data_IF_192695494611
#
_entry.id   IF_192695494611
#
_cell.length_a   1.000
_cell.length_b   1.000
_cell.length_c   1.000
_cell.angle_alpha   90.00
_cell.angle_beta   90.00
_cell.angle_gamma   90.00
#
_symmetry.space_group_name_H-M   'P 1'
#
loop_
_entity.id
_entity.type
_entity.pdbx_description
1 polymer ?
#
# COMPACT_ATOMS: atom_id res chain seq x y z
N UNK A 1 -1.74 -10.90 -29.93
CA UNK A 1 -0.65 -9.74 -29.06
C UNK A 1 0.00 -10.49 -28.65
N UNK A 2 0.92 -10.09 -29.74
CA UNK A 2 2.45 -11.30 -29.65
C UNK A 2 3.00 -10.97 -27.86
N UNK A 3 3.71 -11.84 -27.18
CA UNK A 3 3.28 -12.12 -25.64
C UNK A 3 5.22 -11.86 -25.57
N UNK A 4 6.13 -11.27 -26.42
CA UNK A 4 7.21 -10.92 -26.43
C UNK A 4 7.34 -9.41 -26.33
N UNK A 5 8.90 -9.34 -25.89
CA UNK A 5 9.53 -7.67 -26.03
C UNK A 5 10.75 -8.20 -26.70
N UNK A 6 11.14 -7.14 -28.46
CA UNK A 6 12.52 -7.46 -28.54
C UNK A 6 13.11 -6.29 -28.13
N UNK A 7 14.09 -6.20 -27.27
CA UNK A 7 15.38 -5.26 -27.30
C UNK A 7 16.23 -5.29 -27.87
N UNK A 8 16.66 -4.22 -28.58
CA UNK A 8 17.81 -4.37 -29.94
C UNK A 8 19.19 -3.58 -29.03
N UNK A 9 18.68 -2.05 -28.00
CA UNK A 9 19.52 -1.62 -27.67
C UNK A 9 19.89 -1.08 -26.06
N UNK A 10 21.27 -1.45 -26.32
CA UNK A 10 21.45 -0.73 -24.98
C UNK A 10 21.14 0.60 -24.35
N UNK A 11 20.79 0.91 -23.07
CA UNK A 11 20.49 2.17 -22.25
C UNK A 11 21.79 2.68 -22.64
N UNK A 12 21.73 4.14 -23.44
CA UNK A 12 23.21 5.11 -23.30
C UNK A 12 22.85 6.13 -22.16
N UNK A 13 23.09 7.41 -22.19
CA UNK A 13 22.96 8.49 -21.39
C UNK A 13 21.77 8.78 -21.80
N UNK A 14 21.13 9.01 -20.55
CA UNK A 14 19.66 9.83 -21.23
C UNK A 14 19.26 10.94 -19.90
N UNK A 15 18.10 11.88 -20.15
CA UNK A 15 18.22 13.25 -19.19
C UNK A 15 16.47 13.18 -19.93
N UNK A 16 15.16 13.00 -19.29
CA UNK A 16 14.55 12.56 -19.10
C UNK A 16 13.26 12.80 -17.91
N UNK A 17 11.89 13.52 -18.06
CA UNK A 17 11.17 13.85 -17.60
C UNK A 17 10.11 12.66 -17.91
N UNK A 18 9.61 12.45 -16.89
CA UNK A 18 8.37 11.18 -16.89
C UNK A 18 7.60 11.31 -16.23
N UNK A 19 5.95 10.83 -15.87
CA UNK A 19 5.22 10.87 -15.23
C UNK A 19 4.52 8.99 -14.93
N UNK A 20 5.07 8.68 -13.85
CA UNK A 20 4.50 7.39 -13.87
C UNK A 20 2.81 6.94 -12.86
N UNK A 21 2.52 5.77 -13.44
CA UNK A 21 1.40 5.57 -12.61
C UNK A 21 1.26 5.29 -11.03
N UNK A 22 -0.14 6.20 -10.44
CA UNK A 22 -0.65 5.97 -8.96
C UNK A 22 0.08 5.34 -8.13
N UNK A 23 -0.06 6.00 -7.05
CA UNK A 23 0.32 4.77 -5.70
C UNK A 23 -0.77 3.78 -5.57
N UNK A 24 -0.15 2.53 -5.50
CA UNK A 24 -1.32 1.26 -5.27
C UNK A 24 -2.00 1.25 -4.05
N UNK A 25 -1.24 1.73 -2.99
CA UNK A 25 -1.99 1.98 -1.68
C UNK A 25 -2.89 3.06 -1.56
N UNK A 26 -2.66 4.21 -2.12
CA UNK A 26 -3.72 5.17 -2.10
C UNK A 26 -4.84 5.24 -2.99
N UNK A 27 -4.79 4.50 -4.50
CA UNK A 27 -5.61 3.62 -5.58
C UNK A 27 -6.21 2.69 -4.77
N UNK A 28 -6.47 1.83 -4.06
CA UNK A 28 -7.08 0.58 -3.21
C UNK A 28 -7.64 1.31 -2.25
N UNK A 29 -7.16 2.75 -1.48
CA UNK A 29 -8.18 3.33 -0.42
C UNK A 29 -8.77 4.11 -0.71
N UNK A 30 -8.53 4.92 -2.11
CA UNK A 30 -9.46 5.96 -2.47
C UNK A 30 -10.98 4.85 -3.28
N UNK A 31 -10.34 3.87 -3.91
CA UNK A 31 -11.52 3.00 -4.63
C UNK A 31 -12.63 2.21 -3.18
N UNK A 32 -11.90 1.88 -1.98
CA UNK A 32 -13.14 1.90 -1.02
C UNK A 32 -13.67 2.85 -0.50
N UNK A 33 -12.64 3.85 -0.09
CA UNK A 33 -13.40 5.27 0.94
C UNK A 33 -14.91 5.89 -0.27
N UNK A 34 -14.29 6.04 -1.94
CA UNK A 34 -15.10 6.20 -2.69
C UNK A 34 -16.35 5.14 -3.04
N UNK A 35 -16.19 4.31 -2.74
CA UNK A 35 -17.61 3.51 -2.76
C UNK A 35 -18.68 3.34 -1.30
N UNK A 36 -17.90 3.69 -0.13
CA UNK A 36 -18.87 4.62 1.07
C UNK A 36 -18.79 6.39 0.91
N UNK A 37 -18.96 6.95 -0.30
CA UNK A 37 -18.94 8.41 -0.06
C UNK A 37 -20.97 7.87 -0.43
N UNK A 38 -20.99 9.74 -0.39
CA UNK A 38 -22.51 10.06 -0.82
C UNK A 38 -22.00 10.77 -2.57
N UNK A 39 -22.24 10.16 -3.24
CA UNK A 39 -22.73 10.72 -4.82
C UNK A 39 -21.17 10.07 -5.48
N UNK A 40 -20.91 11.19 -6.88
CA UNK A 40 -19.99 10.78 -7.70
C UNK A 40 -18.29 11.07 -7.28
N UNK A 41 -17.36 10.11 -6.59
CA UNK A 41 -15.83 10.59 -6.85
C UNK A 41 -15.44 10.09 -7.99
N UNK A 42 -14.08 11.14 -8.49
CA UNK A 42 -13.41 11.14 -9.22
C UNK A 42 -12.00 11.21 -9.33
N UNK A 43 -11.41 9.80 -9.80
CA UNK A 43 -9.98 10.11 -9.60
C UNK A 43 -9.01 10.31 -11.01
N UNK A 44 -8.24 10.54 -11.15
CA UNK A 44 -7.10 10.78 -12.30
C UNK A 44 -6.29 9.80 -11.94
N UNK A 45 -5.06 9.43 -12.58
CA UNK A 45 -3.76 8.59 -12.56
C UNK A 45 -4.35 7.02 -11.36
N UNK A 46 -5.59 6.86 -11.57
CA UNK A 46 -5.51 5.18 -10.98
C UNK A 46 -4.59 3.99 -11.43
N UNK A 47 -4.18 3.16 -10.56
CA UNK A 47 -3.23 2.65 -11.42
C UNK A 47 -3.76 1.45 -11.92
N UNK A 48 -3.48 1.10 -12.89
CA UNK A 48 -4.34 -0.13 -13.38
C UNK A 48 -3.75 -1.48 -13.13
N UNK A 49 -2.44 -1.96 -12.13
CA UNK A 49 -2.38 -2.99 -11.53
C UNK A 49 -3.80 -4.70 -11.13
N UNK A 50 -3.65 -5.23 -11.37
CA UNK A 50 -4.57 -6.56 -11.19
C UNK A 50 -5.17 -6.17 -9.55
N UNK A 51 -4.13 -6.01 -8.86
CA UNK A 51 -4.98 -5.67 -7.30
C UNK A 51 -5.45 -4.53 -7.08
N UNK A 52 -5.79 -3.44 -7.83
CA UNK A 52 -6.39 -2.35 -8.21
C UNK A 52 -7.76 -2.79 -8.82
N UNK A 53 -7.51 -3.23 -10.52
CA UNK A 53 -8.65 -3.95 -10.77
C UNK A 53 -9.27 -5.07 -9.91
N UNK A 54 -8.68 -5.87 -9.33
CA UNK A 54 -9.77 -6.50 -8.32
C UNK A 54 -10.15 -6.01 -7.08
N UNK A 55 -10.12 -4.88 -7.15
CA UNK A 55 -10.92 -4.05 -5.83
C UNK A 55 -12.18 -3.31 -6.42
N UNK A 56 -12.39 -2.93 -8.01
CA UNK A 56 -12.77 -2.47 -8.36
C UNK A 56 -13.94 -3.66 -8.66
N UNK A 57 -13.56 -4.78 -9.40
CA UNK A 57 -14.54 -6.09 -9.66
C UNK A 57 -14.84 -6.54 -8.30
N UNK A 58 -14.15 -6.63 -7.28
CA UNK A 58 -15.03 -6.79 -5.77
C UNK A 58 -16.45 -6.00 -5.50
N UNK A 59 -15.59 -4.67 -5.75
CA UNK A 59 -16.86 -3.07 -5.68
C UNK A 59 -18.01 -3.52 -6.27
N UNK A 60 -17.73 -3.52 -7.74
CA UNK A 60 -18.85 -4.44 -8.46
C UNK A 60 -19.66 -5.21 -8.27
N UNK A 61 -19.17 -6.38 -7.89
CA UNK A 61 -20.09 -7.29 -6.98
C UNK A 61 -20.51 -7.23 -6.05
N UNK A 62 -20.19 -6.14 -5.33
CA UNK A 62 -21.31 -5.55 -3.79
C UNK A 62 -22.09 -4.14 -4.76
N UNK A 63 -22.60 -4.24 -5.93
CA UNK A 63 -23.23 -3.40 -6.06
C UNK A 63 -22.55 -1.92 -6.61
N UNK A 64 -21.67 -1.60 -6.52
CA UNK A 64 -21.10 -0.09 -7.38
C UNK A 64 -20.49 -0.08 -8.25
N UNK A 65 -21.58 0.88 -8.87
CA UNK A 65 -21.40 1.35 -10.16
C UNK A 65 -20.17 2.08 -10.19
N UNK A 66 -19.54 1.27 -11.48
CA UNK A 66 -17.88 2.01 -11.44
C UNK A 66 -17.58 2.15 -13.18
N UNK A 67 -17.32 3.41 -13.49
CA UNK A 67 -16.77 3.90 -14.46
C UNK A 67 -15.08 3.82 -14.96
N UNK A 68 -14.81 3.29 -15.61
CA UNK A 68 -13.39 3.45 -16.18
C UNK A 68 -13.40 3.66 -17.82
N UNK A 69 -12.29 5.38 -17.97
CA UNK A 69 -12.15 5.51 -18.79
C UNK A 69 -10.62 4.85 -18.47
N UNK A 70 -9.75 5.75 -20.21
CA UNK A 70 -8.30 5.65 -20.17
C UNK A 70 -7.46 6.49 -18.64
N UNK A 71 -7.58 7.02 -18.64
CA UNK A 71 -6.84 7.63 -17.26
C UNK A 71 -7.96 8.27 -15.98
N UNK A 72 -9.32 8.14 -16.64
CA UNK A 72 -10.24 8.44 -15.43
C UNK A 72 -10.69 7.17 -14.53
N UNK A 73 -11.36 7.22 -13.17
CA UNK A 73 -12.38 6.54 -13.02
C UNK A 73 -13.13 7.31 -12.30
N UNK A 74 -14.41 6.40 -12.56
CA UNK A 74 -15.64 6.78 -11.59
C UNK A 74 -16.18 5.95 -10.80
N UNK A 75 -16.55 6.44 -9.45
CA UNK A 75 -17.43 5.45 -8.55
C UNK A 75 -18.23 5.98 -7.92
N UNK A 76 -19.27 5.86 -8.35
CA UNK A 76 -20.78 6.46 -7.50
C UNK A 76 -21.11 5.43 -6.23
N UNK A 77 -20.59 5.97 -5.06
CA UNK A 77 -20.86 5.61 -3.81
C UNK A 77 -22.03 5.85 -3.52
N UNK A 78 -22.59 4.38 -2.74
CA UNK A 78 -23.34 3.94 -1.98
C UNK A 78 -23.76 4.37 -0.93
N UNK A 79 -22.74 5.21 -0.07
CA UNK A 79 -22.74 5.66 1.35
C UNK A 79 -22.55 4.31 2.48
N UNK A 80 -22.26 4.77 3.70
CA UNK A 80 -21.87 3.88 4.68
C UNK A 80 -22.89 2.55 4.83
N UNK A 81 -22.49 1.47 4.65
CA UNK A 81 -23.54 0.23 4.65
C UNK A 81 -24.42 0.34 3.70
N UNK A 82 -24.21 1.04 2.60
CA UNK A 82 -24.87 0.86 1.00
C UNK A 82 -25.46 -0.12 0.33
N UNK A 83 -24.08 -1.21 0.46
CA UNK A 83 -23.64 -2.22 -0.34
C UNK A 83 -25.01 -3.34 -0.77
N UNK A 84 -25.31 -3.36 -1.73
CA UNK A 84 -26.18 -4.25 -2.77
C UNK A 84 -26.32 -5.23 -3.42
N UNK A 85 -25.92 -6.10 -2.57
CA UNK A 85 -25.55 -7.68 -3.57
C UNK A 85 -26.35 -9.26 -2.69
N UNK A 86 -26.52 -9.93 -3.74
CA UNK A 86 -26.95 -11.28 -3.51
C UNK A 86 -26.59 -11.84 -2.75
N UNK A 87 -27.12 -13.04 -2.08
CA UNK A 87 -26.56 -13.55 -1.00
C UNK A 87 -25.35 -14.85 -1.49
N UNK A 88 -24.27 -15.27 -0.70
CA UNK A 88 -23.37 -15.96 -0.81
C UNK A 88 -22.39 -15.67 -1.97
N UNK A 89 -22.18 -14.41 -2.33
CA UNK A 89 -21.48 -13.94 -3.19
C UNK A 89 -19.72 -14.38 -3.34
N UNK A 90 -18.70 -14.51 -4.09
CA UNK A 90 -17.66 -14.28 -4.10
C UNK A 90 -16.58 -13.21 -4.28
N UNK A 91 -16.21 -13.20 -3.57
CA UNK A 91 -15.33 -12.14 -4.13
C UNK A 91 -13.82 -12.19 -3.98
N UNK A 92 -13.28 -12.36 -5.29
CA UNK A 92 -11.89 -12.43 -5.94
C UNK A 92 -10.40 -11.61 -4.87
N UNK A 93 -9.84 -11.52 -4.45
CA UNK A 93 -9.08 -10.58 -4.18
C UNK A 93 -7.34 -10.63 -4.75
N UNK A 94 -7.87 -11.67 -6.02
CA UNK A 94 -6.46 -12.34 -6.45
C UNK A 94 -4.97 -12.32 -5.78
N UNK A 95 -3.84 -11.84 -6.02
CA UNK A 95 -3.07 -11.73 -5.29
C UNK A 95 -3.48 -10.41 -4.30
N UNK A 96 -4.12 -9.79 -4.19
CA UNK A 96 -3.71 -8.50 -3.27
C UNK A 96 -4.21 -8.50 -1.86
N UNK A 97 -3.15 -9.17 -1.11
CA UNK A 97 -3.01 -8.73 0.22
C UNK A 97 -3.49 -7.37 1.03
N UNK A 98 -3.60 -6.41 0.06
CA UNK A 98 -4.26 -5.01 0.29
C UNK A 98 -5.34 -5.17 0.65
N UNK A 99 -6.05 -5.47 -0.36
CA UNK A 99 -7.48 -5.36 -1.10
C UNK A 99 -8.64 -6.98 0.35
N UNK A 100 -7.65 -7.66 -0.14
CA UNK A 100 -8.12 -9.01 0.76
C UNK A 100 -8.70 -8.51 2.50
N UNK A 101 -7.41 -7.31 2.75
CA UNK A 101 -7.68 -7.14 4.46
C UNK A 101 -8.51 -6.03 4.58
N UNK A 102 -8.46 -5.26 3.40
CA UNK A 102 -9.27 -3.85 3.86
C UNK A 102 -10.51 -4.01 3.90
N UNK A 103 -11.18 -4.83 2.65
CA UNK A 103 -12.31 -5.22 2.25
C UNK A 103 -13.11 -5.71 3.32
N UNK A 104 -12.76 -6.52 4.26
CA UNK A 104 -13.50 -7.40 5.88
C UNK A 104 -13.53 -6.01 6.67
N UNK A 105 -13.14 -4.92 6.60
CA UNK A 105 -13.60 -3.73 7.61
C UNK A 105 -14.79 -3.37 7.37
N UNK A 106 -14.98 -3.23 5.90
CA UNK A 106 -16.01 -2.90 5.32
C UNK A 106 -17.30 -3.77 5.37
N UNK A 107 -16.55 -5.01 5.12
CA UNK A 107 -17.53 -6.03 5.79
C UNK A 107 -18.10 -6.74 6.86
N UNK A 108 -17.92 -5.83 7.96
CA UNK A 108 -18.12 -6.06 9.09
C UNK A 108 -19.56 -6.01 9.14
N UNK A 109 -20.41 -5.07 8.57
CA UNK A 109 -22.22 -4.69 8.29
C UNK A 109 -22.51 -5.57 7.58
N UNK A 110 -21.87 -6.63 6.94
CA UNK A 110 -22.93 -7.26 5.46
C UNK A 110 -23.55 -8.34 6.41
N UNK A 111 -24.99 -7.59 5.21
CA UNK A 111 -26.16 -8.39 6.13
C UNK A 111 -26.31 -10.25 5.57
N UNK A 112 -25.63 -10.10 4.42
CA UNK A 112 -25.40 -11.68 3.82
C UNK A 112 -23.88 -11.88 4.09
N UNK A 113 -23.84 -13.47 3.45
CA UNK A 113 -22.74 -14.54 3.66
C UNK A 113 -21.94 -14.25 2.66
N UNK A 114 -20.47 -14.04 2.63
CA UNK A 114 -19.64 -13.72 1.78
C UNK A 114 -18.57 -14.31 1.83
N UNK A 115 -18.22 -15.12 0.53
CA UNK A 115 -17.26 -15.72 0.68
C UNK A 115 -15.62 -14.98 -0.03
N UNK A 116 -14.83 -14.42 0.37
CA UNK A 116 -13.15 -14.23 0.16
C UNK A 116 -12.40 -15.34 -0.21
N UNK A 117 -11.96 -14.91 -1.80
CA UNK A 117 -10.91 -15.55 -2.23
C UNK A 117 -9.61 -15.42 -2.75
N UNK A 118 -8.46 -15.48 -2.76
CA UNK A 118 -7.71 -15.11 -3.64
C UNK A 118 -6.80 -16.43 -4.51
N UNK A 119 -5.61 -15.94 -5.45
CA UNK A 119 -4.93 -16.82 -5.73
C UNK A 119 -3.71 -17.94 -4.95
N UNK A 120 -3.12 -18.61 -5.15
CA UNK A 120 -2.50 -19.82 -4.40
C UNK A 120 -1.57 -18.66 -3.62
N UNK A 121 -0.97 -18.05 -3.99
CA UNK A 121 0.17 -17.35 -2.80
C UNK A 121 -0.70 -16.24 -1.81
N UNK A 122 -1.77 -15.89 -1.98
CA UNK A 122 -2.12 -15.29 -1.18
C UNK A 122 -3.00 -15.92 -0.18
N UNK A 123 -3.82 -17.13 -0.83
CA UNK A 123 -4.21 -18.56 -0.23
C UNK A 123 -3.48 -18.65 1.15
N UNK A 124 -2.38 -18.42 0.90
CA UNK A 124 -1.40 -19.24 2.21
C UNK A 124 -0.87 -18.13 3.01
N UNK A 125 -1.05 -17.05 2.97
CA UNK A 125 -1.32 -16.16 3.90
C UNK A 125 -2.18 -16.01 5.31
N UNK A 126 -1.38 -15.72 6.30
CA UNK A 126 -2.12 -15.52 7.58
C UNK A 126 -3.19 -14.12 7.65
N UNK A 127 -4.64 -14.20 7.85
CA UNK A 127 -5.62 -13.87 7.94
C UNK A 127 -5.70 -13.33 9.35
N UNK A 128 -5.57 -14.33 10.38
CA UNK A 128 -6.01 -13.96 11.33
C UNK A 128 -6.04 -12.56 12.17
N UNK A 129 -4.92 -11.85 12.63
CA UNK A 129 -4.21 -11.01 12.16
C UNK A 129 -5.09 -9.58 11.77
N UNK A 130 -6.24 -9.87 10.90
CA UNK A 130 -6.84 -8.95 10.78
C UNK A 130 -8.43 -9.58 11.26
N UNK A 131 -9.02 -10.71 10.85
CA UNK A 131 -10.44 -11.16 10.98
C UNK A 131 -10.78 -11.16 12.80
N UNK A 132 -9.39 -11.90 13.72
CA UNK A 132 -9.76 -11.37 15.29
C UNK A 132 -10.36 -9.89 15.55
N UNK A 133 -9.20 -8.91 15.55
CA UNK A 133 -9.89 -8.14 15.71
C UNK A 133 -10.65 -6.83 15.32
N UNK A 134 -11.70 -8.09 13.84
CA UNK A 134 -13.50 -7.67 13.33
C UNK A 134 -14.17 -8.49 14.17
N UNK A 135 -13.74 -9.41 14.23
CA UNK A 135 -14.52 -9.98 15.41
C UNK A 135 -15.33 -9.88 17.01
N UNK A 136 -14.35 -9.01 17.30
CA UNK A 136 -14.62 -7.82 18.22
C UNK A 136 -15.59 -7.20 18.31
N UNK A 137 -16.22 -6.64 16.55
CA UNK A 137 -17.04 -5.76 16.50
C UNK A 137 -18.35 -6.39 16.55
N UNK A 138 -18.31 -8.15 16.64
CA UNK A 138 -19.66 -8.54 16.31
C UNK A 138 -19.80 -9.37 14.83
N UNK A 139 -19.07 -9.28 13.82
CA UNK A 139 -18.96 -10.36 12.84
C UNK A 139 -18.07 -11.49 13.11
N UNK A 140 -18.55 -12.44 11.96
CA UNK A 140 -18.16 -13.81 12.17
C UNK A 140 -17.46 -14.42 10.73
N UNK A 141 -15.94 -14.51 10.83
CA UNK A 141 -14.95 -15.26 10.18
C UNK A 141 -14.92 -16.67 9.87
N UNK A 142 -15.52 -17.12 9.33
CA UNK A 142 -15.10 -18.76 9.06
C UNK A 142 -13.61 -18.91 8.28
N UNK A 143 -12.28 -19.59 8.97
CA UNK A 143 -11.67 -20.17 7.75
C UNK A 143 -11.06 -21.04 7.95
N UNK A 144 -10.09 -21.47 7.36
CA UNK A 144 -9.34 -22.63 7.71
C UNK A 144 -7.65 -21.99 7.96
N UNK A 145 -7.39 -22.56 9.09
CA UNK A 145 -5.98 -21.90 9.51
C UNK A 145 -5.89 -20.47 9.37
N UNK A 146 -7.33 -19.85 9.55
CA UNK A 146 -6.76 -18.52 9.31
C UNK A 146 -6.36 -18.04 8.00
N UNK A 147 -6.76 -19.19 6.89
CA UNK A 147 -6.22 -18.54 5.92
C UNK A 147 -7.82 -18.36 4.77
N UNK A 148 -7.28 -18.40 3.08
CA UNK A 148 -8.12 -18.02 2.45
C UNK A 148 -8.85 -19.65 2.01
N UNK A 149 -9.81 -20.07 1.48
CA UNK A 149 -10.87 -18.62 1.68
C UNK A 149 -12.12 -18.79 3.23
N UNK A 150 -12.29 -17.21 3.16
CA UNK A 150 -12.94 -16.98 4.41
C UNK A 150 -14.55 -16.62 4.13
N UNK A 151 -15.07 -17.41 4.71
CA UNK A 151 -17.25 -16.69 4.71
C UNK A 151 -16.91 -16.20 5.94
N UNK A 152 -17.52 -14.94 5.53
CA UNK A 152 -17.68 -13.36 5.96
C UNK A 152 -19.55 -13.47 6.22
N UNK A 153 -19.56 -13.08 7.48
CA UNK A 153 -21.00 -12.39 8.15
C UNK A 153 -20.94 -11.47 9.19
N UNK A 154 -21.66 -10.80 8.57
CA UNK A 154 -21.12 -9.28 9.60
C UNK A 154 -22.37 -9.25 10.54
N UNK A 155 -22.44 -8.23 11.26
CA UNK A 155 -23.59 -7.98 12.41
C UNK A 155 -24.27 -7.23 11.85
N UNK A 156 -25.39 -7.12 12.31
CA UNK A 156 -26.68 -5.91 12.22
C UNK A 156 -26.22 -4.61 13.49
N UNK A 157 -25.27 -5.20 14.58
CA UNK A 157 -25.19 -3.94 15.92
C UNK A 157 -23.66 -4.24 15.80
N UNK A 158 -22.50 -3.83 15.50
CA UNK A 158 -21.57 -3.66 15.14
C UNK A 158 -21.22 -2.66 16.79
N UNK A 159 -19.98 -3.54 17.54
CA UNK A 159 -19.53 -2.67 18.92
C UNK A 159 -18.45 -1.74 18.58
N UNK A 160 -18.10 -0.50 19.05
CA UNK A 160 -16.45 0.13 18.86
C UNK A 160 -15.71 -0.67 19.80
N UNK A 161 -14.65 -0.92 19.43
CA UNK A 161 -13.37 -1.71 20.08
C UNK A 161 -12.43 -1.03 20.56
N UNK A 162 -11.59 -1.44 21.64
CA UNK A 162 -10.34 -1.14 21.38
C UNK A 162 -9.27 -2.33 21.10
N UNK A 163 -8.34 -1.49 20.33
CA UNK A 163 -7.49 -2.64 19.41
C UNK A 163 -5.99 -2.28 19.85
N UNK A 164 -5.12 -3.05 19.78
CA UNK A 164 -3.73 -2.58 19.99
C UNK A 164 -2.90 -4.12 18.68
N UNK A 165 -2.12 -2.77 17.73
CA UNK A 165 -1.33 -3.29 16.60
C UNK A 165 -0.15 -3.32 16.87
N UNK A 166 0.37 -5.05 17.49
CA UNK A 166 1.61 -4.86 17.95
C UNK A 166 2.74 -5.10 16.98
N UNK A 167 2.23 -5.37 15.52
CA UNK A 167 2.96 -5.58 14.40
C UNK A 167 3.65 -4.47 13.77
N UNK A 168 2.83 -3.40 13.40
CA UNK A 168 3.39 -2.60 12.93
C UNK A 168 2.54 -2.63 11.29
N UNK A 169 1.46 -3.27 11.49
CA UNK A 169 0.84 -3.02 10.40
C UNK A 169 -0.18 -2.33 9.35
N UNK A 170 0.22 -1.77 8.51
CA UNK A 170 -0.84 -0.48 8.43
C UNK A 170 -2.06 -1.08 7.76
N UNK A 171 -2.38 -2.15 7.11
CA UNK A 171 -3.20 -2.97 6.40
C UNK A 171 -4.08 -3.77 7.47
N UNK A 172 -4.00 -3.97 9.08
CA UNK A 172 -4.66 -4.60 10.09
C UNK A 172 -5.58 -3.46 10.30
N UNK A 173 -4.44 -2.51 10.97
CA UNK A 173 -4.89 -1.07 11.37
C UNK A 173 -5.94 -0.11 10.56
N UNK A 174 -5.91 -0.37 9.06
CA UNK A 174 -6.84 0.48 8.02
C UNK A 174 -8.11 -0.43 8.41
N UNK A 175 -8.02 -1.45 8.30
CA UNK A 175 -9.34 -2.97 8.05
C UNK A 175 -10.27 -2.37 9.51
N UNK A 176 -9.21 -2.10 10.60
CA UNK A 176 -10.44 -1.78 12.10
C UNK A 176 -10.35 -0.48 11.57
N UNK A 177 -9.86 0.80 11.29
CA UNK A 177 -10.24 1.99 10.83
C UNK A 177 -11.48 1.87 9.94
N UNK A 178 -11.67 1.19 8.83
CA UNK A 178 -12.62 0.81 8.36
C UNK A 178 -13.92 0.77 8.79
N UNK A 179 -13.81 -0.50 9.46
CA UNK A 179 -15.11 -1.24 10.40
C UNK A 179 -15.38 0.32 11.32
N UNK A 180 -14.56 0.84 11.91
CA UNK A 180 -15.13 1.91 13.15
C UNK A 180 -16.07 3.25 12.36
N UNK A 181 -15.72 3.48 10.13
CA UNK A 181 -16.63 4.21 10.03
C UNK A 181 -18.19 3.80 10.33
N UNK A 182 -18.64 2.59 10.17
CA UNK A 182 -19.41 1.81 10.16
C UNK A 182 -20.09 1.71 11.62
N UNK A 183 -19.48 1.81 12.56
CA UNK A 183 -19.89 1.51 13.77
C UNK A 183 -20.10 2.65 14.84
N UNK A 184 -21.24 3.12 15.44
CA UNK A 184 -21.72 3.80 16.39
C UNK A 184 -20.78 3.60 17.89
N UNK A 185 -20.19 4.92 17.80
CA UNK A 185 -19.54 5.18 19.02
C UNK A 185 -18.16 5.24 18.72
N UNK A 186 -17.38 4.87 19.71
CA UNK A 186 -15.46 5.39 19.49
C UNK A 186 -14.75 4.33 19.25
N UNK A 187 -14.01 4.03 18.28
CA UNK A 187 -13.13 2.83 18.37
C UNK A 187 -11.87 3.39 18.30
N UNK A 188 -10.92 2.80 19.67
CA UNK A 188 -9.33 3.48 19.84
C UNK A 188 -8.22 2.34 19.48
N UNK A 189 -7.74 2.80 19.04
CA UNK A 189 -6.41 1.76 18.03
C UNK A 189 -5.26 2.68 18.82
N UNK A 190 -4.61 1.41 19.46
CA UNK A 190 -3.28 1.78 19.93
C UNK A 190 -2.27 0.88 18.80
N UNK A 191 -1.62 1.67 17.61
CA UNK A 191 -0.57 0.76 16.32
C UNK A 191 0.81 1.43 16.77
N UNK A 192 1.85 0.33 16.62
CA UNK A 192 2.73 0.10 16.46
C UNK A 192 3.40 0.82 15.21
N UNK A 193 3.99 2.15 14.96
CA UNK A 193 4.06 3.04 13.46
C UNK A 193 4.24 2.24 12.51
N UNK A 194 3.38 2.64 11.23
CA UNK A 194 3.61 1.94 9.92
C UNK A 194 2.87 3.08 9.06
N UNK A 195 2.68 2.62 7.75
CA UNK A 195 2.07 3.19 6.67
C UNK A 195 0.88 4.42 7.23
N UNK A 196 0.77 5.60 7.24
CA UNK A 196 -0.25 6.32 7.55
C UNK A 196 -1.35 6.88 6.64
N UNK A 197 -1.03 6.47 5.21
CA UNK A 197 -1.95 7.08 4.20
C UNK A 197 -3.51 6.91 4.42
N UNK A 198 -4.17 6.15 5.30
CA UNK A 198 -5.54 6.21 5.90
C UNK A 198 -5.84 7.12 6.98
N UNK A 199 -5.25 6.94 7.73
CA UNK A 199 -4.79 8.13 9.02
C UNK A 199 -5.11 9.79 7.74
N UNK A 200 -4.19 10.10 7.01
CA UNK A 200 -4.51 10.95 6.39
C UNK A 200 -5.59 11.34 5.42
N UNK A 201 -6.02 10.10 4.95
CA UNK A 201 -6.97 10.38 3.81
C UNK A 201 -8.48 11.01 4.58
N UNK A 202 -8.38 10.03 5.70
CA UNK A 202 -9.50 10.27 6.61
C UNK A 202 -9.21 11.77 7.32
N UNK A 203 -8.70 12.37 7.40
CA UNK A 203 -8.38 13.66 8.32
C UNK A 203 -8.65 14.77 7.09
N UNK A 204 -8.07 14.38 5.84
CA UNK A 204 -8.66 15.33 4.38
C UNK A 204 -9.79 15.32 3.87
N UNK A 205 -10.52 14.06 4.11
CA UNK A 205 -12.30 14.13 4.32
C UNK A 205 -13.22 14.12 5.64
N UNK A 206 -12.39 15.13 6.49
CA UNK A 206 -12.72 15.12 7.51
C UNK A 206 -13.55 14.41 8.36
N UNK A 207 -13.35 13.19 8.35
CA UNK A 207 -13.62 12.22 9.33
C UNK A 207 -13.52 12.47 10.77
N UNK A 208 -14.34 12.13 11.75
CA UNK A 208 -13.94 12.25 12.80
C UNK A 208 -12.46 11.35 13.53
N UNK A 209 -11.42 11.35 13.19
CA UNK A 209 -10.07 10.62 13.38
C UNK A 209 -9.71 11.94 14.24
N UNK A 210 -8.93 11.40 15.66
CA UNK A 210 -8.09 12.25 16.20
C UNK A 210 -6.79 10.61 16.55
N UNK A 211 -5.48 11.49 16.09
CA UNK A 211 -4.35 10.66 15.72
C UNK A 211 -3.61 11.67 16.92
N UNK A 212 -2.94 11.28 18.00
CA UNK A 212 -1.86 11.12 19.01
C UNK A 212 -0.75 10.50 18.43
N UNK A 213 0.44 11.07 18.51
CA UNK A 213 1.85 10.75 17.61
C UNK A 213 2.39 10.45 19.05
N UNK A 214 3.07 9.37 19.33
CA UNK A 214 3.91 9.11 20.32
C UNK A 214 5.47 8.70 19.87
N UNK A 215 6.48 8.08 20.46
CA UNK A 215 7.67 7.69 20.07
C UNK A 215 7.64 6.18 18.92
N UNK A 216 6.95 5.71 20.02
CA UNK A 216 7.05 3.95 19.16
C UNK A 216 5.77 3.56 18.80
N UNK A 217 4.41 4.24 18.80
CA UNK A 217 2.92 4.22 18.72
C UNK A 217 2.62 5.18 18.21
N UNK A 218 1.29 5.12 17.90
CA UNK A 218 0.17 5.97 17.45
C UNK A 218 -1.03 5.85 18.27
N UNK A 219 -1.93 6.63 18.90
CA UNK A 219 -2.87 6.72 19.27
C UNK A 219 -3.98 7.08 18.29
N UNK A 220 -5.06 6.10 18.06
CA UNK A 220 -5.83 6.72 16.63
C UNK A 220 -7.02 6.70 17.43
N UNK A 221 -8.27 7.36 17.50
CA UNK A 221 -9.61 7.41 17.66
C UNK A 221 -10.19 7.91 16.92
N UNK A 222 -11.49 7.25 16.21
CA UNK A 222 -12.51 7.16 15.46
C UNK A 222 -13.91 7.15 15.99
N UNK A 223 -14.53 8.05 15.73
CA UNK A 223 -15.78 8.01 16.18
C UNK A 223 -17.12 7.87 14.28
N UNK A 224 -17.45 6.88 14.54
CA UNK A 224 -17.98 6.29 13.57
C UNK A 224 -19.62 7.05 13.01
N UNK A 225 -20.06 6.46 11.95
CA UNK A 225 -21.57 7.21 11.24
C UNK A 225 -21.43 8.47 10.65
N UNK A 226 -20.31 8.98 10.58
CA UNK A 226 -20.16 10.65 9.73
C UNK A 226 -20.07 10.08 8.11
N UNK A 227 -21.43 9.97 7.67
CA UNK A 227 -21.65 10.62 5.78
C UNK A 227 -20.06 11.32 5.38
N UNK A 228 -19.71 10.41 4.39
CA UNK A 228 -18.07 10.37 3.29
C UNK A 228 -18.84 11.08 2.30
N UNK A 229 -18.21 12.64 1.88
CA UNK A 229 -18.19 13.21 0.73
C UNK A 229 -17.78 12.78 0.01
N UNK A 230 -17.92 12.81 -1.99
CA UNK A 230 -17.30 12.24 -3.07
C UNK A 230 -15.89 13.09 -2.89
N UNK A 231 -15.25 11.90 -3.01
CA UNK A 231 -13.62 12.31 -2.96
C UNK A 231 -13.14 12.35 -4.65
N UNK A 232 -12.92 13.65 -5.16
CA UNK A 232 -12.01 14.10 -6.16
C UNK A 232 -10.57 13.66 -6.15
N UNK A 233 -9.53 12.59 -6.75
CA UNK A 233 -8.41 12.30 -5.99
C UNK A 233 -7.52 12.05 -7.45
N UNK A 234 -6.52 13.30 -7.49
CA UNK A 234 -5.19 12.60 -8.85
C UNK A 234 -4.50 11.71 -7.70
N UNK A 235 -4.11 10.66 -7.84
CA UNK A 235 -3.24 9.68 -7.19
C UNK A 235 -1.83 9.90 -7.63
N UNK A 236 -0.81 10.25 -6.77
CA UNK A 236 0.23 10.56 -6.73
C UNK A 236 0.79 9.64 -7.28
N UNK A 237 2.05 10.14 -7.88
CA UNK A 237 3.23 8.63 -8.64
C UNK A 237 3.86 7.79 -7.26
N UNK A 238 3.60 6.63 -7.57
CA UNK A 238 4.62 5.38 -6.33
C UNK A 238 5.78 5.48 -6.41
N UNK A 239 6.11 5.89 -5.42
CA UNK A 239 7.40 5.49 -4.63
C UNK A 239 8.32 4.11 -4.85
N UNK A 240 7.30 3.10 -5.43
CA UNK A 240 8.13 1.95 -5.28
C UNK A 240 8.36 1.53 -7.13
N UNK A 241 7.22 2.09 -7.85
CA UNK A 241 7.60 2.36 -8.99
C UNK A 241 8.79 3.59 -9.09
N UNK A 242 8.78 4.58 -9.12
CA UNK A 242 10.05 5.61 -8.72
C UNK A 242 10.95 4.64 -8.63
N UNK A 243 11.42 4.02 -7.80
CA UNK A 243 12.66 3.49 -7.49
C UNK A 243 13.14 2.40 -8.03
N UNK A 244 12.81 1.78 -9.23
CA UNK A 244 13.24 1.59 -10.47
C UNK A 244 13.94 2.14 -11.04
N UNK A 245 13.30 3.03 -11.43
CA UNK A 245 14.26 4.26 -12.51
C UNK A 245 14.97 5.42 -11.82
N UNK A 246 14.97 5.62 -10.47
CA UNK A 246 16.17 5.95 -9.28
C UNK A 246 17.04 5.17 -9.49
N UNK A 247 16.88 3.88 -9.25
CA UNK A 247 18.47 2.82 -9.27
C UNK A 247 19.18 2.82 -10.96
N UNK A 248 17.89 2.63 -11.80
CA UNK A 248 18.54 2.30 -12.96
C UNK A 248 19.13 3.51 -13.47
N UNK A 249 18.76 5.15 -12.95
CA UNK A 249 19.10 6.22 -12.94
C UNK A 249 20.61 6.05 -12.46
N UNK A 250 20.89 6.24 -11.06
CA UNK A 250 22.18 6.11 -9.92
C UNK A 250 22.84 5.37 -10.63
N UNK A 251 22.69 3.63 -11.47
CA UNK A 251 23.72 3.11 -12.00
C UNK A 251 23.90 3.07 -13.07
N UNK A 252 23.43 4.22 -14.16
CA UNK A 252 23.66 4.12 -15.37
C UNK A 252 25.01 5.59 -15.40
N UNK A 253 25.54 5.45 -16.66
CA UNK A 253 26.59 6.61 -17.03
C UNK A 253 26.02 7.49 -17.75
N UNK A 254 26.35 9.61 -17.07
CA UNK A 254 25.56 10.64 -17.38
C UNK A 254 24.30 10.82 -17.87
N UNK A 255 23.53 10.09 -16.82
CA UNK A 255 22.20 9.75 -17.04
C UNK A 255 21.41 11.10 -15.55
N UNK A 256 20.10 11.60 -16.19
CA UNK A 256 19.10 12.12 -15.13
C UNK A 256 18.21 12.01 -15.56
N UNK A 257 17.05 11.58 -14.57
CA UNK A 257 15.61 11.47 -14.57
C UNK A 257 15.17 12.15 -13.72
N UNK A 258 13.70 12.91 -13.64
CA UNK A 258 12.90 14.01 -13.16
C UNK A 258 11.51 12.72 -13.16
N UNK A 259 10.81 12.73 -12.27
CA UNK A 259 9.67 12.24 -11.93
C UNK A 259 8.78 13.19 -11.14
N UNK A 260 7.61 12.99 -11.82
CA UNK A 260 6.54 13.89 -11.48
C UNK A 260 5.80 13.39 -10.42
N UNK A 261 5.01 14.66 -9.44
CA UNK A 261 4.29 14.45 -8.33
C UNK A 261 4.56 12.86 -7.96
N UNK A 262 5.71 12.89 -7.02
CA UNK A 262 6.15 11.18 -6.57
C UNK A 262 5.16 11.33 -4.99
N UNK A 263 4.76 10.65 -4.17
CA UNK A 263 4.42 10.37 -3.17
C UNK A 263 5.52 10.29 -2.49
N UNK A 264 5.44 11.25 -1.29
CA UNK A 264 7.32 11.20 -0.58
C UNK A 264 6.52 11.45 1.17
N UNK A 265 5.63 10.34 1.07
CA UNK A 265 5.08 10.04 2.59
C UNK A 265 6.64 10.02 3.54
N UNK A 266 6.36 10.52 4.36
CA UNK A 266 7.24 10.20 5.58
C UNK A 266 7.60 8.52 6.18
N UNK A 267 6.93 7.98 5.78
CA UNK A 267 6.07 6.34 6.36
C UNK A 267 7.17 5.45 5.36
N UNK A 268 6.97 5.93 3.60
CA UNK A 268 7.26 5.50 2.38
C UNK A 268 9.07 5.78 2.11
N UNK A 269 9.32 7.13 1.94
CA UNK A 269 10.75 7.64 1.67
C UNK A 269 11.72 6.86 2.08
N UNK A 270 11.47 5.64 2.45
CA UNK A 270 12.86 5.26 3.59
C UNK A 270 14.05 4.31 2.76
N UNK A 271 13.57 4.22 1.01
CA UNK A 271 14.32 4.14 -0.02
C UNK A 271 15.42 5.56 -0.21
N UNK A 272 14.39 6.51 -0.59
CA UNK A 272 15.11 7.60 -0.65
C UNK A 272 16.54 8.44 0.52
N UNK A 273 16.12 8.12 1.87
CA UNK A 273 17.41 8.32 2.49
C UNK A 273 18.14 7.17 2.36
N UNK A 274 18.15 5.81 2.24
CA UNK A 274 19.11 5.03 2.39
C UNK A 274 19.97 5.51 0.80
N UNK A 275 19.18 5.39 0.00
CA UNK A 275 19.96 6.14 -1.37
C UNK A 275 20.99 6.65 -1.20
N UNK A 276 20.68 7.95 -0.57
CA UNK A 276 21.30 9.10 -0.08
C UNK A 276 22.46 8.74 0.73
N UNK A 277 22.48 7.75 1.96
CA UNK A 277 23.25 7.32 2.43
C UNK A 277 24.22 6.73 1.82
N UNK A 278 23.97 5.93 0.81
CA UNK A 278 24.99 5.47 -0.37
C UNK A 278 25.55 6.24 -1.28
N UNK A 279 25.31 7.51 -0.87
CA UNK A 279 26.26 8.54 -1.95
C UNK A 279 24.73 8.70 -3.19
N UNK A 280 24.12 8.35 -3.32
CA UNK A 280 22.87 8.97 -4.54
C UNK A 280 22.59 10.08 -4.58
N UNK A 281 23.27 11.01 -5.61
CA UNK A 281 21.94 11.80 -6.27
C UNK A 281 20.64 11.84 -6.49
N UNK A 282 19.98 12.41 -5.25
CA UNK A 282 18.35 12.60 -5.28
C UNK A 282 18.08 13.97 -4.74
N UNK A 283 17.04 14.42 -5.40
CA UNK A 283 17.08 15.92 -4.71
C UNK A 283 15.31 15.84 -4.92
N UNK A 284 14.74 16.48 -3.78
CA UNK A 284 13.00 16.68 -4.30
C UNK A 284 12.91 18.37 -4.24
N UNK A 285 11.78 18.67 -5.40
CA UNK A 285 11.68 19.45 -5.98
C UNK A 285 10.07 19.83 -5.76
N UNK A 286 9.62 21.50 -5.67
CA UNK A 286 7.83 21.79 -5.59
C UNK A 286 6.83 20.63 -5.06
N UNK A 287 8.09 20.21 -3.53
CA UNK A 287 7.35 20.09 -2.29
C UNK A 287 6.27 20.09 -1.69
N UNK A 288 5.11 19.86 -1.71
CA UNK A 288 3.91 20.28 -1.12
C UNK A 288 2.83 19.12 -0.69
N UNK A 289 2.04 19.83 0.31
CA UNK A 289 0.90 18.92 0.67
C UNK A 289 -0.35 18.69 -0.52
N UNK A 290 -0.33 17.98 -1.14
CA UNK A 290 -1.76 17.31 -1.46
C UNK A 290 -2.95 16.28 -1.12
N UNK A 291 -3.77 16.97 -0.68
CA UNK A 291 -5.18 16.31 -0.13
C UNK A 291 -4.55 15.16 1.34
N UNK A 292 -3.85 15.52 2.47
CA UNK A 292 -2.87 15.15 3.23
C UNK A 292 -2.12 13.85 2.99
N UNK A 293 -1.76 14.35 1.70
CA UNK A 293 0.12 13.38 1.05
C UNK A 293 0.64 14.32 0.70
N UNK A 294 2.12 14.61 1.46
CA UNK A 294 3.31 14.98 0.70
C UNK A 294 3.96 14.42 -0.33
N UNK A 295 3.69 15.35 -1.56
CA UNK A 295 4.25 14.99 -2.73
C UNK A 295 5.39 15.96 -3.42
N UNK A 296 6.05 15.78 -4.14
CA UNK A 296 7.65 15.81 -5.03
C UNK A 296 7.94 16.00 -6.28
N UNK A 297 8.38 16.57 -7.06
CA UNK A 297 8.98 15.81 -8.36
C UNK A 297 10.53 15.63 -7.71
N UNK A 298 10.36 14.50 -8.22
CA UNK A 298 11.84 13.73 -7.61
C UNK A 298 12.71 13.70 -8.82
N UNK A 299 14.03 14.35 -8.50
CA UNK A 299 15.02 14.28 -9.61
C UNK A 299 16.18 13.28 -8.82
N UNK A 300 16.79 12.66 -10.18
CA UNK A 300 18.03 11.27 -9.73
C UNK A 300 18.90 11.32 -10.74
N UNK A 301 20.47 11.35 -10.76
CA UNK A 301 21.52 11.53 -10.87
C UNK A 301 22.07 10.79 -10.93
N UNK A 302 22.98 10.33 -12.26
CA UNK A 302 24.19 9.15 -12.01
C UNK A 302 24.90 9.44 -11.04
N UNK A 303 25.64 8.15 -10.46
CA UNK A 303 26.19 8.61 -9.51
C UNK A 303 27.55 7.73 -9.45
N UNK A 304 28.95 8.56 -9.97
CA UNK A 304 30.04 7.88 -9.91
C UNK A 304 30.45 6.93 -8.74
N UNK A 305 30.73 7.37 -7.44
CA UNK A 305 31.07 6.58 -6.60
C UNK A 305 29.95 6.24 -5.73
N UNK A 306 29.39 4.88 -4.93
CA UNK A 306 28.98 4.37 -4.55
C UNK A 306 29.45 4.24 -2.81
N UNK A 307 28.79 4.20 -1.75
CA UNK A 307 29.53 3.89 -0.63
C UNK A 307 28.71 2.93 -0.01
N UNK A 308 29.10 1.57 0.73
CA UNK A 308 28.50 0.42 1.73
C UNK A 308 27.97 1.25 2.86
N UNK A 309 27.13 1.38 3.44
CA UNK A 309 26.50 1.48 4.76
C UNK A 309 26.15 0.86 5.84
N UNK A 310 26.03 1.21 6.92
CA UNK A 310 25.49 0.37 8.12
C UNK A 310 24.01 0.79 8.26
N UNK A 311 22.42 0.36 7.82
CA UNK A 311 21.52 0.72 7.49
C UNK A 311 20.89 0.79 8.73
N UNK A 312 20.49 2.15 9.14
CA UNK A 312 19.41 1.90 10.53
C UNK A 312 18.37 0.78 10.30
N UNK A 313 18.03 0.13 10.99
CA UNK A 313 16.88 -0.48 10.82
C UNK A 313 15.58 0.07 11.62
N UNK A 314 15.70 1.27 11.81
CA UNK A 314 14.55 2.06 12.08
C UNK A 314 13.99 2.53 10.86
N UNK A 315 14.67 2.16 9.24
CA UNK A 315 14.42 2.53 7.91
C UNK A 315 13.42 1.37 7.42
N UNK A 316 13.63 0.61 7.76
CA UNK A 316 13.34 -0.81 7.40
C UNK A 316 11.65 -0.54 7.20
N UNK A 317 10.78 -0.30 7.60
CA UNK A 317 9.50 -0.35 7.52
C UNK A 317 9.09 0.52 6.39
N UNK A 318 9.68 1.70 6.22
CA UNK A 318 9.65 2.31 5.27
C UNK A 318 9.86 2.70 4.04
N UNK A 319 11.28 1.22 3.72
CA UNK A 319 12.43 0.73 2.51
C UNK A 319 11.55 -0.65 2.19
N UNK A 320 10.45 -1.02 3.11
CA UNK A 320 10.10 -3.00 2.80
C UNK A 320 10.20 -3.09 1.28
N UNK A 321 9.54 -2.71 0.84
CA UNK A 321 9.29 -3.35 -0.52
C UNK A 321 10.40 -3.24 -1.88
N UNK A 322 11.67 -1.98 -1.25
CA UNK A 322 11.87 -1.59 -1.90
C UNK A 322 13.49 -2.36 -1.40
N UNK A 323 13.88 -3.23 -0.89
CA UNK A 323 15.07 -3.39 -0.32
C UNK A 323 15.94 -4.09 -1.26
N UNK A 324 15.34 -5.19 -2.43
CA UNK A 324 16.28 -5.79 -3.53
C UNK A 324 16.37 -4.52 -4.15
N UNK A 325 16.29 -3.58 -4.51
CA UNK A 325 17.08 -2.43 -5.29
C UNK A 325 17.75 -1.84 -4.74
N UNK A 326 18.10 -1.81 -3.15
CA UNK A 326 18.67 -1.25 -2.27
C UNK A 326 20.08 -2.15 -2.64
N UNK A 327 19.68 -3.80 -2.11
CA UNK A 327 20.60 -4.58 -2.56
C UNK A 327 21.90 -4.56 -3.86
N UNK A 328 20.91 -4.16 -5.20
CA UNK A 328 21.85 -3.63 -6.40
C UNK A 328 22.72 -2.75 -6.22
N UNK A 329 21.83 -1.72 -5.80
CA UNK A 329 22.91 -0.30 -5.25
C UNK A 329 24.00 -0.77 -4.09
N UNK A 330 23.93 -1.43 -2.99
CA UNK A 330 25.21 -2.30 -2.67
C UNK A 330 25.73 -2.96 -2.90
N UNK A 331 25.85 -3.65 -4.02
CA UNK A 331 26.59 -4.61 -4.74
C UNK A 331 27.28 -4.05 -5.44
N UNK A 332 27.29 -2.87 -6.14
CA UNK A 332 27.84 -1.91 -6.64
C UNK A 332 28.56 -0.87 -5.85
N UNK A 333 28.56 -0.65 -4.21
CA UNK A 333 28.98 -0.28 -3.40
C UNK A 333 30.39 -0.46 -3.06
N UNK A 334 31.39 0.92 -3.19
CA UNK A 334 32.91 0.06 -2.46
C UNK A 334 33.08 -0.07 -0.56
N UNK A 335 33.36 -1.86 -0.12
CA UNK A 335 33.12 -1.71 0.70
C UNK A 335 31.64 -2.58 1.46
N UNK A 336 31.73 -2.80 2.60
CA UNK A 336 30.59 -4.00 3.24
C UNK A 336 29.47 -3.20 3.81
N UNK A 337 28.26 -3.63 3.14
CA UNK A 337 26.98 -2.98 3.27
C UNK A 337 26.31 -4.01 4.47
N UNK A 338 25.38 -3.24 5.43
CA UNK A 338 25.16 -3.91 6.77
C UNK A 338 23.68 -3.58 6.56
N UNK A 339 22.50 -4.91 6.94
CA UNK A 339 21.22 -4.74 6.52
C UNK A 339 20.90 -5.77 7.47
N UNK A 340 20.08 -5.56 8.65
CA UNK A 340 19.66 -6.31 10.07
C UNK A 340 18.36 -6.39 10.04
N UNK A 341 17.26 -7.42 10.82
CA UNK A 341 16.21 -7.13 11.25
C UNK A 341 15.37 -6.99 9.77
N UNK A 342 15.71 -7.95 8.97
CA UNK A 342 14.70 -7.95 7.46
C UNK A 342 13.63 -8.89 7.29
N UNK A 343 13.62 -10.03 8.34
CA UNK A 343 12.95 -11.40 8.21
C UNK A 343 11.40 -11.31 7.72
N UNK A 344 11.07 -9.69 7.91
CA UNK A 344 9.56 -9.03 7.30
C UNK A 344 9.74 -9.55 5.35
N UNK A 345 10.72 -9.47 4.68
CA UNK A 345 10.41 -9.65 3.93
C UNK A 345 10.54 -10.51 3.38
N UNK A 346 10.73 -11.73 4.12
CA UNK A 346 10.20 -13.33 3.67
C UNK A 346 8.56 -13.76 4.06
N UNK A 347 7.80 -12.84 4.71
CA UNK A 347 6.50 -12.82 5.04
C UNK A 347 5.91 -12.31 3.76
N UNK A 348 6.69 -11.63 2.52
CA UNK A 348 5.70 -11.05 1.52
C UNK A 348 5.07 -11.90 0.48
N UNK A 349 4.99 -11.40 -0.61
CA UNK A 349 4.69 -12.36 -1.86
C UNK A 349 5.53 -13.56 -2.11
N UNK A 350 6.74 -13.03 -2.28
CA UNK A 350 7.78 -14.04 -2.09
C UNK A 350 9.03 -13.94 -1.21
N UNK A 351 9.63 -14.61 -0.51
CA UNK A 351 10.50 -14.92 0.29
C UNK A 351 11.52 -14.17 -0.30
N UNK A 352 11.44 -12.49 -0.37
CA UNK A 352 12.28 -11.66 -1.13
C UNK A 352 13.46 -12.05 -0.91
N UNK A 353 13.73 -11.83 1.11
CA UNK A 353 15.69 -11.91 1.21
C UNK A 353 16.20 -13.45 0.63
N UNK A 354 15.35 -14.10 0.77
CA UNK A 354 16.37 -15.18 0.14
C UNK A 354 16.32 -15.23 -1.26
N UNK A 355 15.29 -14.97 -2.03
CA UNK A 355 15.83 -14.79 -3.61
C UNK A 355 16.78 -13.97 -3.99
N UNK A 356 16.84 -12.37 -2.66
CA UNK A 356 17.33 -11.27 -3.26
C UNK A 356 18.99 -11.83 -2.91
N UNK A 357 19.43 -12.85 -1.57
CA UNK A 357 20.39 -13.24 -2.06
C UNK A 357 21.21 -14.10 -2.93
N UNK A 358 20.24 -15.16 -3.19
CA UNK A 358 20.21 -16.39 -4.20
C UNK A 358 20.78 -15.66 -5.42
N UNK A 359 19.82 -14.24 -5.92
CA UNK A 359 20.31 -13.67 -7.15
C UNK A 359 21.81 -13.02 -7.22
N UNK A 360 22.01 -12.07 -6.10
CA UNK A 360 23.11 -12.02 -6.09
C UNK A 360 24.61 -12.97 -5.93
N UNK A 361 24.10 -13.51 -5.08
CA UNK A 361 25.29 -14.71 -5.05
C UNK A 361 25.72 -15.63 -6.58
N UNK A 362 24.20 -15.47 -7.53
CA UNK A 362 24.38 -16.03 -9.25
C UNK A 362 24.95 -14.73 -10.12
N UNK A 363 25.20 -13.68 -9.19
CA UNK A 363 25.80 -12.53 -9.59
C UNK A 363 27.15 -12.24 -9.40
N UNK A 364 27.70 -13.05 -8.80
CA UNK A 364 29.03 -13.26 -8.37
C UNK A 364 29.64 -12.46 -6.95
N UNK A 365 28.19 -12.08 -5.98
CA UNK A 365 28.48 -11.12 -4.65
C UNK A 365 28.72 -12.94 -4.02
N UNK A 366 30.12 -12.25 -3.35
CA UNK A 366 30.20 -13.37 -1.86
C UNK A 366 29.99 -12.75 -1.11
N UNK A 367 29.45 -13.94 -0.01
CA UNK A 367 29.84 -13.47 1.63
C UNK A 367 28.61 -12.82 1.76
N UNK A 368 27.35 -13.36 1.25
CA UNK A 368 25.99 -12.86 1.47
C UNK A 368 25.51 -13.86 2.67
N UNK A 369 25.70 -12.97 4.15
CA UNK A 369 25.50 -13.63 5.34
C UNK A 369 23.70 -13.86 5.32
#
# INVERSE_FOLDING_TARGET
MTNYINIKDIIKSYNKTISIEGDKSLSIRWALLASQAIGKSKSINLLKSEDVINTLNCLRKLGVKIKMEKNKCEIYGMGLNGYKYKSNITLNAGNSGTLGRLIMGLLVHSKNKIKLIGDKSLSKRDFLRVTKPLEKYGAKFKTTSGKLPIIIKGTNSPQPIKYYERKGSAQCKTAVMLAALNTKGQTIIKAKKSRDHSELLFKYLKLPIKVVRRNSYDLIKISGEKKIKALNYKIPSDISSSAFLIVLTALSKDSKVIIKDVNINPSRIGIIKILKMMGVKIFLKRVHNYKGEKIADLYAESTKTLKAINCPSKLNSAAIDEFLLIFLVAAKAKGVSYFKNLSELNQKESPRLIWGSKILTKMGIKNIK
#
